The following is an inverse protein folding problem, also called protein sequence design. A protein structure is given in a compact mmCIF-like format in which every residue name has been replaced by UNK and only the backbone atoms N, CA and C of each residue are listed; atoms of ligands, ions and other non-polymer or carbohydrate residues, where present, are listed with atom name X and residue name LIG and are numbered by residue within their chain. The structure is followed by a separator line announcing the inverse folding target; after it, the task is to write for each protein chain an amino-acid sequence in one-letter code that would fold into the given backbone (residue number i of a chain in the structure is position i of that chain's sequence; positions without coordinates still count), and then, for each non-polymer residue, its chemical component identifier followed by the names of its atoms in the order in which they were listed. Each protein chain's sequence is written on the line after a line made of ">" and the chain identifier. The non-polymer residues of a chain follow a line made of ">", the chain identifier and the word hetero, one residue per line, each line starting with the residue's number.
data_IF_603904411702
#
_entry.id   IF_603904411702
#
_cell.length_a   1.000
_cell.length_b   1.000
_cell.length_c   1.000
_cell.angle_alpha   90.00
_cell.angle_beta   90.00
_cell.angle_gamma   90.00
#
_symmetry.space_group_name_H-M   'P 1'
#
loop_
_entity.id
_entity.type
_entity.pdbx_description
1 polymer ?
#
# COMPACT_ATOMS: atom_id res chain seq x y z
N UNK A 1 29.94 -3.16 17.28
CA UNK A 1 29.50 -3.49 18.88
C UNK A 1 27.98 -3.99 18.61
N UNK A 2 27.19 -3.79 19.78
CA UNK A 2 26.01 -3.85 19.47
C UNK A 2 25.08 -2.93 19.30
N UNK A 3 25.22 -2.46 17.86
CA UNK A 3 24.77 -1.07 17.40
C UNK A 3 22.82 -0.72 17.83
N UNK A 4 22.60 -0.74 19.06
CA UNK A 4 21.66 -0.26 19.83
C UNK A 4 20.86 1.10 18.62
N UNK A 5 19.75 1.18 18.86
CA UNK A 5 19.04 2.30 18.09
C UNK A 5 19.81 3.69 18.63
N UNK A 6 19.98 3.72 19.59
CA UNK A 6 20.10 4.95 20.99
C UNK A 6 21.65 5.59 19.67
N UNK A 7 22.69 4.46 20.21
CA UNK A 7 24.44 4.62 20.12
C UNK A 7 23.90 5.13 18.53
N UNK A 8 23.04 4.58 17.74
CA UNK A 8 23.16 5.21 16.13
C UNK A 8 22.60 6.74 16.02
N UNK A 9 21.30 7.03 16.74
CA UNK A 9 20.88 8.05 17.18
C UNK A 9 22.11 8.95 17.48
N UNK A 10 22.44 8.63 18.75
CA UNK A 10 23.58 10.18 18.96
C UNK A 10 24.81 9.89 18.08
N UNK A 11 25.03 8.82 17.67
CA UNK A 11 26.33 9.29 16.31
C UNK A 11 25.99 10.41 15.22
N UNK A 12 24.58 9.84 14.25
CA UNK A 12 23.75 11.00 13.72
C UNK A 12 23.70 12.52 14.33
N UNK A 13 22.92 12.71 15.24
CA UNK A 13 23.14 13.96 15.83
C UNK A 13 24.32 14.69 15.99
N UNK A 14 25.06 14.16 16.89
CA UNK A 14 26.25 14.63 16.86
C UNK A 14 26.95 15.60 15.24
N UNK A 15 26.79 14.43 14.52
CA UNK A 15 27.26 14.93 13.01
C UNK A 15 26.62 16.53 12.54
N UNK A 16 25.23 16.21 12.63
CA UNK A 16 24.78 17.50 12.43
C UNK A 16 24.75 18.57 13.58
N UNK A 17 25.06 18.76 14.71
CA UNK A 17 25.80 19.60 15.74
C UNK A 17 26.94 20.18 14.95
N UNK A 18 28.18 19.24 14.80
CA UNK A 18 29.07 19.61 14.35
C UNK A 18 29.06 20.00 13.15
N UNK A 19 27.84 20.38 12.32
CA UNK A 19 27.59 20.90 11.02
C UNK A 19 26.60 22.16 11.22
N UNK A 20 26.05 22.37 12.31
CA UNK A 20 25.35 23.44 12.67
C UNK A 20 23.91 23.20 12.08
N UNK A 21 23.78 22.13 11.82
CA UNK A 21 22.55 21.69 10.53
C UNK A 21 21.38 21.57 12.20
N UNK A 22 20.26 22.25 12.12
CA UNK A 22 18.68 22.20 13.17
C UNK A 22 18.32 20.71 12.99
N UNK A 23 17.81 20.39 13.99
CA UNK A 23 17.33 18.96 13.42
C UNK A 23 16.45 18.44 14.81
N UNK A 24 15.18 17.52 15.03
CA UNK A 24 14.03 17.02 15.64
C UNK A 24 14.55 15.66 15.62
N UNK A 25 14.62 14.82 16.90
CA UNK A 25 14.20 13.84 17.24
C UNK A 25 12.73 13.32 17.07
N UNK A 26 12.34 12.26 16.53
CA UNK A 26 10.89 11.36 16.69
C UNK A 26 11.06 10.26 17.78
N UNK A 27 10.42 9.32 16.94
CA UNK A 27 10.19 8.07 17.09
C UNK A 27 9.31 7.80 18.86
N UNK A 28 9.80 5.97 19.00
CA UNK A 28 9.57 5.56 20.47
C UNK A 28 10.83 6.07 21.13
N UNK A 29 12.11 6.26 20.89
CA UNK A 29 13.22 6.56 21.55
C UNK A 29 12.97 8.16 21.97
N UNK A 30 12.08 9.36 21.24
CA UNK A 30 11.80 10.42 21.89
C UNK A 30 10.78 10.36 22.88
N UNK A 31 9.57 9.38 22.85
CA UNK A 31 8.70 9.79 23.84
C UNK A 31 9.43 8.78 25.26
N UNK A 32 10.26 7.42 25.05
CA UNK A 32 11.08 6.71 25.92
C UNK A 32 12.01 8.51 26.82
N UNK A 33 12.10 9.21 26.19
CA UNK A 33 13.25 10.22 26.68
C UNK A 33 12.25 11.37 27.60
N UNK A 34 11.08 11.17 26.79
CA UNK A 34 10.12 12.07 28.10
C UNK A 34 9.19 10.96 28.54
N UNK A 35 9.61 10.16 29.31
CA UNK A 35 8.92 9.03 30.05
C UNK A 35 8.18 8.99 29.45
N UNK A 36 7.20 8.42 28.62
CA UNK A 36 6.24 7.61 27.69
C UNK A 36 7.36 6.13 27.24
N UNK A 37 6.70 4.78 28.22
CA UNK A 37 7.45 3.69 27.96
C UNK A 37 6.91 2.84 26.53
N UNK A 38 7.33 2.66 25.98
CA UNK A 38 7.01 2.00 24.42
C UNK A 38 7.91 1.16 24.46
N UNK A 39 7.09 -0.24 23.60
CA UNK A 39 7.80 -1.31 22.82
C UNK A 39 9.26 -1.96 22.10
N UNK A 40 8.78 -0.77 21.03
CA UNK A 40 9.88 -0.32 19.65
C UNK A 40 10.56 0.61 20.57
N UNK A 41 11.87 0.07 19.69
CA UNK A 41 13.27 1.34 19.57
C UNK A 41 13.05 1.77 18.08
N UNK A 42 13.11 2.69 18.00
CA UNK A 42 13.03 3.57 16.99
C UNK A 42 13.58 5.03 17.16
N UNK A 43 13.97 5.83 16.29
CA UNK A 43 14.33 7.47 16.71
C UNK A 43 14.46 7.79 15.20
N UNK A 44 13.32 8.38 14.74
CA UNK A 44 13.59 9.37 13.82
C UNK A 44 14.09 10.71 13.85
N UNK A 45 14.66 10.89 12.55
CA UNK A 45 15.28 12.26 12.75
C UNK A 45 15.20 12.78 11.56
N UNK A 46 14.71 13.99 11.79
CA UNK A 46 14.47 15.43 10.79
C UNK A 46 15.34 16.18 10.59
N UNK A 47 16.00 16.65 10.09
CA UNK A 47 17.12 17.94 10.20
C UNK A 47 16.91 18.80 8.98
N UNK A 48 17.41 20.20 8.62
CA UNK A 48 17.51 21.15 7.74
C UNK A 48 18.93 21.45 7.22
N UNK A 49 18.97 20.54 6.45
CA UNK A 49 20.28 20.18 5.42
C UNK A 49 20.17 20.81 4.18
N UNK A 50 20.88 22.04 4.23
CA UNK A 50 21.25 22.24 2.94
C UNK A 50 22.31 22.13 2.28
N UNK A 51 22.79 22.22 0.62
CA UNK A 51 23.20 21.55 -0.05
C UNK A 51 24.69 21.23 0.57
N UNK A 52 25.25 23.05 0.97
CA UNK A 52 26.69 22.43 1.92
C UNK A 52 27.12 21.96 2.87
N UNK A 53 25.90 21.12 3.48
CA UNK A 53 26.63 20.38 4.65
C UNK A 53 26.29 18.48 3.94
N UNK A 54 25.67 18.73 2.59
CA UNK A 54 25.74 17.02 2.13
C UNK A 54 26.98 16.53 2.72
N UNK A 55 28.05 16.77 1.35
CA UNK A 55 29.22 16.01 1.30
C UNK A 55 29.79 16.08 3.01
N UNK A 56 29.90 17.06 3.59
CA UNK A 56 30.71 16.89 5.17
C UNK A 56 29.70 15.59 5.82
N UNK A 57 28.35 15.64 5.84
CA UNK A 57 27.76 14.87 6.48
C UNK A 57 28.23 13.60 6.19
N UNK A 58 27.81 13.07 4.52
CA UNK A 58 28.44 11.74 4.06
C UNK A 58 29.76 11.37 4.53
N UNK A 59 30.59 12.13 4.24
CA UNK A 59 32.12 11.66 4.70
C UNK A 59 32.44 11.49 5.89
N UNK A 60 31.46 12.24 7.24
CA UNK A 60 31.78 11.92 8.55
C UNK A 60 30.88 10.48 8.89
N UNK A 61 30.23 10.08 8.17
CA UNK A 61 29.48 8.71 8.65
C UNK A 61 29.56 7.68 7.69
N UNK A 62 29.96 7.94 6.29
CA UNK A 62 29.88 6.38 5.02
C UNK A 62 31.07 5.11 5.55
N UNK A 63 32.01 5.51 6.80
CA UNK A 63 32.83 4.63 7.05
C UNK A 63 31.58 3.25 7.85
N UNK A 64 31.17 3.94 8.64
CA UNK A 64 30.18 3.23 9.71
C UNK A 64 29.02 2.79 8.93
N UNK A 65 28.43 3.52 7.85
CA UNK A 65 26.60 3.59 7.89
C UNK A 65 27.05 3.85 6.02
N UNK A 66 26.01 2.83 5.65
CA UNK A 66 25.69 3.33 3.71
C UNK A 66 25.18 4.19 3.67
N UNK A 67 25.84 5.20 2.78
CA UNK A 67 25.31 6.61 2.67
C UNK A 67 25.15 6.98 1.04
N UNK A 68 24.25 7.02 0.14
CA UNK A 68 24.64 7.62 -1.55
C UNK A 68 24.61 9.05 -1.31
N UNK A 69 25.21 9.22 -1.54
CA UNK A 69 25.90 11.28 -1.99
C UNK A 69 24.88 11.95 -2.45
N UNK A 70 24.83 11.38 -3.42
CA UNK A 70 22.96 11.81 -4.77
C UNK A 70 21.97 11.69 -4.10
N UNK A 71 21.22 11.46 -3.33
CA UNK A 71 20.08 10.97 -2.03
C UNK A 71 20.12 12.41 -1.46
N UNK A 72 21.39 12.58 -0.90
CA UNK A 72 21.76 13.94 0.33
C UNK A 72 21.67 14.76 -0.14
N UNK A 73 22.13 14.99 -1.46
CA UNK A 73 21.97 16.26 -2.22
C UNK A 73 21.17 16.80 -3.11
N UNK A 74 19.50 15.71 -2.75
CA UNK A 74 18.61 15.98 -3.35
C UNK A 74 17.89 16.69 -2.01
N UNK A 75 18.27 17.35 -0.60
CA UNK A 75 18.03 17.61 0.48
C UNK A 75 16.98 16.17 1.17
N UNK A 76 17.06 14.83 0.21
CA UNK A 76 16.57 13.69 1.23
C UNK A 76 18.00 12.95 2.57
N UNK A 77 17.50 13.39 3.53
CA UNK A 77 18.32 12.86 4.94
C UNK A 77 18.08 10.94 4.65
N UNK A 78 19.52 10.83 4.14
CA UNK A 78 20.32 9.84 4.65
C UNK A 78 19.39 9.03 5.05
N UNK A 79 19.02 7.54 4.67
CA UNK A 79 18.65 6.28 5.46
C UNK A 79 19.69 5.54 6.04
N UNK A 80 20.33 5.54 6.73
CA UNK A 80 21.49 4.98 7.70
C UNK A 80 20.79 3.44 8.10
N UNK A 81 21.15 2.64 7.30
CA UNK A 81 20.97 1.55 7.58
C UNK A 81 21.76 0.82 8.43
N UNK A 82 21.74 0.31 9.43
CA UNK A 82 22.63 -0.66 10.02
C UNK A 82 21.21 -1.92 11.15
N UNK A 83 20.32 -2.49 10.43
CA UNK A 83 20.03 -3.78 10.63
C UNK A 83 18.85 -3.61 11.78
N UNK A 84 18.77 -2.52 12.59
CA UNK A 84 17.66 -2.83 13.44
C UNK A 84 16.46 -1.42 12.92
N UNK A 85 15.03 -1.45 13.57
CA UNK A 85 14.14 -0.88 12.83
C UNK A 85 13.98 0.53 12.94
N UNK A 86 13.77 1.74 12.06
CA UNK A 86 12.96 2.90 12.35
C UNK A 86 12.20 3.22 10.85
N UNK A 87 11.34 3.97 10.88
CA UNK A 87 9.87 4.27 10.37
C UNK A 87 9.18 5.71 11.27
N UNK A 88 8.72 6.01 10.85
CA UNK A 88 9.26 7.09 9.86
C UNK A 88 8.16 8.38 9.90
N UNK A 89 8.59 9.70 8.76
CA UNK A 89 7.53 10.82 8.50
C UNK A 89 7.83 11.82 9.64
N UNK A 90 7.62 13.25 9.66
CA UNK A 90 7.60 14.31 8.41
C UNK A 90 7.05 15.54 9.15
N UNK A 91 7.04 16.83 8.40
CA UNK A 91 6.95 17.22 7.26
C UNK A 91 6.61 18.81 7.57
N UNK A 92 7.34 19.92 6.42
CA UNK A 92 6.23 21.33 5.91
C UNK A 92 7.64 21.89 4.96
N UNK A 93 7.26 22.23 3.68
CA UNK A 93 5.73 21.97 2.77
C UNK A 93 5.54 21.01 1.95
N UNK A 94 4.43 20.66 1.68
CA UNK A 94 3.87 19.86 0.62
C UNK A 94 4.30 18.15 0.79
N UNK A 95 3.90 17.54 0.40
CA UNK A 95 4.59 16.08 0.05
C UNK A 95 4.11 14.87 1.68
N UNK A 96 4.33 13.85 1.70
CA UNK A 96 4.43 12.94 2.79
C UNK A 96 4.96 11.39 1.72
N UNK A 97 6.35 11.37 2.61
CA UNK A 97 7.07 10.01 1.60
C UNK A 97 6.94 8.42 2.12
N UNK A 98 7.76 7.29 1.36
CA UNK A 98 7.76 6.07 1.82
C UNK A 98 7.49 5.73 0.18
N UNK A 99 7.96 4.47 -0.54
CA UNK A 99 9.75 3.92 -0.38
C UNK A 99 9.86 3.56 -1.46
N UNK A 100 11.27 3.22 -2.12
CA UNK A 100 11.79 2.68 -3.20
C UNK A 100 13.05 1.62 -2.65
N UNK A 101 13.59 0.36 -3.66
CA UNK A 101 14.21 -0.03 -4.08
C UNK A 101 14.14 -1.72 -5.27
N UNK A 102 14.15 -1.29 -6.59
CA UNK A 102 14.95 -2.60 -7.25
C UNK A 102 15.81 -2.45 -9.01
N UNK A 103 16.45 -3.29 -8.58
CA UNK A 103 17.32 -2.62 -9.94
C UNK A 103 16.60 -3.45 -11.40
N UNK A 104 17.19 -2.41 -12.49
CA UNK A 104 16.45 -3.15 -14.00
C UNK A 104 16.35 -2.07 -15.21
N UNK A 105 16.81 -0.69 -15.16
CA UNK A 105 16.61 0.23 -16.29
C UNK A 105 15.23 0.14 -16.87
N UNK A 106 13.54 0.06 -16.45
CA UNK A 106 13.27 1.38 -17.19
C UNK A 106 13.13 2.33 -16.08
N UNK A 107 12.89 3.56 -16.80
CA UNK A 107 13.00 4.87 -15.51
C UNK A 107 11.40 4.68 -15.22
N UNK A 108 11.60 4.58 -14.00
CA UNK A 108 10.43 4.74 -12.93
C UNK A 108 10.16 6.14 -12.41
N UNK A 109 8.63 6.67 -12.30
CA UNK A 109 8.27 8.10 -12.01
C UNK A 109 8.77 7.76 -10.44
N UNK A 110 8.26 8.90 -9.77
CA UNK A 110 8.66 8.92 -8.66
C UNK A 110 7.51 8.52 -7.67
N UNK A 111 7.41 8.29 -6.26
CA UNK A 111 6.28 7.58 -5.49
C UNK A 111 5.44 8.89 -5.14
N UNK A 112 5.54 9.87 -5.45
CA UNK A 112 4.05 10.77 -4.81
C UNK A 112 3.55 11.19 -6.60
N UNK A 113 4.33 10.25 -7.52
CA UNK A 113 3.63 10.08 -8.83
C UNK A 113 2.85 8.41 -9.20
N UNK A 114 2.88 7.61 -8.14
CA UNK A 114 2.46 6.44 -8.46
C UNK A 114 0.33 6.90 -8.23
N UNK A 115 0.14 6.27 -9.22
CA UNK A 115 -1.33 6.35 -9.83
C UNK A 115 -2.08 5.44 -8.90
N UNK A 116 -3.43 5.26 -8.70
CA UNK A 116 -3.98 4.80 -7.87
C UNK A 116 -4.46 3.50 -8.79
N UNK A 117 -3.71 3.28 -10.00
CA UNK A 117 -4.10 2.63 -10.84
C UNK A 117 -2.69 1.62 -10.82
N UNK A 118 -1.55 2.34 -10.63
CA UNK A 118 -0.65 1.08 -10.43
C UNK A 118 -0.29 0.63 -9.31
N UNK A 119 -0.93 0.97 -8.28
CA UNK A 119 -0.74 1.24 -6.69
C UNK A 119 -1.67 -0.62 -6.56
N UNK A 120 -3.14 -0.42 -7.10
CA UNK A 120 -4.02 -0.98 -7.03
C UNK A 120 -3.48 -2.63 -8.34
N UNK A 121 -2.79 -2.38 -8.90
CA UNK A 121 -2.36 -3.62 -10.13
C UNK A 121 -1.15 -4.14 -9.64
N UNK A 122 -0.16 -3.30 -8.60
CA UNK A 122 0.92 -3.55 -7.78
C UNK A 122 0.64 -4.82 -6.73
N UNK A 123 -0.24 -4.50 -6.41
CA UNK A 123 -0.98 -5.01 -4.97
C UNK A 123 -1.72 -6.28 -5.35
N UNK A 124 -2.86 -6.01 -6.59
CA UNK A 124 -2.99 -7.17 -7.12
C UNK A 124 -1.65 -8.46 -7.72
N UNK A 125 -0.62 -8.11 -8.39
CA UNK A 125 0.32 -8.72 -8.70
C UNK A 125 1.00 -9.75 -7.61
N UNK A 126 1.29 -8.44 -5.98
CA UNK A 126 1.82 -9.00 -5.29
C UNK A 126 0.49 -10.21 -4.59
N UNK A 127 -0.83 -9.96 -4.38
CA UNK A 127 -1.46 -10.60 -4.41
C UNK A 127 -1.54 -12.07 -4.47
N UNK A 128 -1.29 -12.18 -5.93
CA UNK A 128 -1.57 -13.67 -7.08
C UNK A 128 -0.02 -14.46 -6.73
N UNK A 129 0.23 -14.26 -5.81
CA UNK A 129 1.78 -15.11 -5.70
C UNK A 129 1.25 -16.14 -4.31
N UNK A 130 0.19 -15.37 -3.46
CA UNK A 130 -0.76 -16.47 -2.28
C UNK A 130 -1.56 -17.44 -3.09
N UNK A 131 -2.12 -17.28 -4.53
CA UNK A 131 -2.69 -18.51 -5.17
C UNK A 131 -2.92 -19.53 -4.91
N UNK A 132 -3.88 -20.16 -4.42
CA UNK A 132 -3.86 -21.91 -4.31
C UNK A 132 -4.83 -22.63 -5.08
N UNK A 133 -3.93 -22.89 -6.29
CA UNK A 133 -4.36 -23.17 -7.71
C UNK A 133 -4.06 -24.15 -8.76
N UNK A 134 -3.76 -25.48 -7.89
CA UNK A 134 -3.40 -26.79 -8.27
C UNK A 134 -3.98 -27.77 -9.44
N UNK A 135 -5.00 -27.36 -9.56
CA UNK A 135 -6.04 -27.92 -10.67
C UNK A 135 -6.13 -27.42 -11.97
N UNK A 136 -5.82 -25.87 -11.98
CA UNK A 136 -5.67 -25.01 -13.07
C UNK A 136 -4.32 -24.68 -13.57
N UNK A 137 -3.50 -25.06 -12.87
CA UNK A 137 -2.27 -23.96 -12.48
C UNK A 137 -2.48 -22.25 -13.05
N UNK A 138 -4.03 -21.90 -12.86
CA UNK A 138 -4.15 -20.33 -13.26
C UNK A 138 -4.21 -19.35 -12.17
N UNK A 139 -3.34 -19.11 -11.41
CA UNK A 139 -3.28 -17.97 -10.41
C UNK A 139 -3.60 -16.91 -10.91
N UNK A 140 -4.55 -16.17 -9.77
CA UNK A 140 -5.47 -14.85 -9.93
C UNK A 140 -5.07 -14.07 -8.62
N UNK A 141 -4.45 -12.31 -8.76
CA UNK A 141 -4.53 -11.67 -8.01
C UNK A 141 -5.40 -10.54 -8.04
N UNK A 142 -6.03 -9.91 -6.88
CA UNK A 142 -6.70 -8.86 -6.97
C UNK A 142 -6.50 -8.10 -5.92
N UNK A 143 -6.92 -6.82 -6.00
CA UNK A 143 -7.11 -5.98 -5.33
C UNK A 143 -8.06 -4.73 -5.85
N UNK A 144 -9.09 -4.59 -4.11
CA UNK A 144 -10.11 -3.37 -4.29
C UNK A 144 -9.69 -2.15 -3.23
N UNK A 145 -9.97 -1.22 -3.47
CA UNK A 145 -10.31 0.16 -3.18
C UNK A 145 -11.38 0.59 -2.59
N UNK A 146 -11.31 1.10 -1.63
CA UNK A 146 -12.29 1.43 -0.67
C UNK A 146 -12.63 2.78 -0.61
N UNK A 147 -13.52 3.17 -0.05
CA UNK A 147 -14.60 5.12 0.17
C UNK A 147 -13.30 5.51 1.36
N UNK A 148 -13.48 4.83 2.31
CA UNK A 148 -12.62 5.01 3.72
C UNK A 148 -10.95 4.98 3.27
N UNK A 149 -10.55 4.61 2.11
CA UNK A 149 -9.17 5.19 2.01
C UNK A 149 -8.38 4.02 1.88
N UNK A 150 -8.82 2.80 2.51
CA UNK A 150 -8.00 1.66 2.51
C UNK A 150 -7.61 0.62 1.51
N UNK A 151 -6.74 -0.60 0.87
CA UNK A 151 -6.70 -1.33 -0.20
C UNK A 151 -6.96 -2.81 0.36
N UNK A 152 -7.70 -3.63 -0.52
CA UNK A 152 -8.02 -4.71 0.29
C UNK A 152 -7.56 -6.16 -1.10
N UNK A 153 -6.91 -7.18 -0.76
CA UNK A 153 -6.13 -7.89 -1.80
C UNK A 153 -7.04 -9.46 -1.87
N UNK A 154 -6.74 -9.79 -2.21
CA UNK A 154 -7.26 -11.46 -2.46
C UNK A 154 -6.60 -12.21 -3.80
N UNK A 155 -6.80 -13.76 -3.75
CA UNK A 155 -6.16 -14.63 -4.35
C UNK A 155 -7.18 -15.81 -4.91
N UNK A 156 -6.75 -16.49 -5.98
CA UNK A 156 -7.96 -17.60 -5.89
C UNK A 156 -7.50 -18.44 -4.92
N UNK A 157 -8.36 -19.27 -5.04
CA UNK A 157 -8.18 -20.30 -4.01
C UNK A 157 -9.66 -21.65 -4.44
N UNK A 158 -8.77 -22.64 -5.31
CA UNK A 158 -9.38 -23.43 -5.89
C UNK A 158 -9.85 -24.61 -5.01
N UNK A 159 -10.64 -25.21 -5.09
CA UNK A 159 -11.40 -26.75 -4.44
C UNK A 159 -11.82 -27.73 -5.35
N UNK A 160 -11.20 -29.51 -5.09
CA UNK A 160 -11.52 -30.27 -5.70
C UNK A 160 -12.87 -30.65 -6.01
N UNK A 161 -14.03 -29.91 -5.33
CA UNK A 161 -15.22 -29.10 -5.77
C UNK A 161 -15.42 -28.30 -6.51
N UNK A 162 -14.97 -28.25 -7.72
CA UNK A 162 -15.27 -26.64 -8.19
C UNK A 162 -16.55 -25.26 -7.65
N UNK A 163 -17.17 -25.90 -7.69
CA UNK A 163 -18.07 -24.70 -6.87
C UNK A 163 -17.91 -24.21 -6.04
N UNK A 164 -17.09 -25.02 -5.22
CA UNK A 164 -17.15 -23.98 -3.85
C UNK A 164 -15.12 -23.44 -4.20
N UNK A 165 -14.83 -23.07 -5.22
CA UNK A 165 -13.46 -22.23 -5.65
C UNK A 165 -13.95 -20.81 -5.60
N UNK A 166 -12.96 -20.43 -4.89
CA UNK A 166 -13.26 -18.50 -4.65
C UNK A 166 -12.20 -17.63 -5.54
N UNK A 167 -12.77 -17.09 -6.41
CA UNK A 167 -11.63 -16.05 -7.23
C UNK A 167 -11.30 -15.07 -6.39
N UNK A 168 -10.08 -14.53 -6.68
CA UNK A 168 -9.45 -13.61 -6.27
C UNK A 168 -10.06 -11.82 -5.99
N UNK A 169 -11.18 -12.03 -7.13
CA UNK A 169 -11.69 -10.64 -6.70
C UNK A 169 -12.86 -10.83 -5.43
N UNK A 170 -13.76 -12.04 -5.57
CA UNK A 170 -14.34 -12.03 -4.33
C UNK A 170 -13.67 -12.06 -3.12
N UNK A 171 -12.50 -12.86 -3.38
CA UNK A 171 -11.67 -13.19 -1.84
C UNK A 171 -11.26 -11.39 -1.76
N UNK A 172 -10.54 -10.53 -2.29
CA UNK A 172 -10.55 -9.46 -1.82
C UNK A 172 -11.63 -8.69 -1.10
N UNK A 173 -12.93 -8.55 -2.10
CA UNK A 173 -14.18 -8.00 -1.35
C UNK A 173 -14.64 -8.76 -0.46
N UNK A 174 -14.78 -9.83 -0.17
CA UNK A 174 -14.94 -10.18 1.17
C UNK A 174 -14.18 -10.26 2.50
N UNK A 175 -12.84 -10.42 2.09
CA UNK A 175 -12.18 -9.28 2.97
C UNK A 175 -12.59 -8.16 3.80
N UNK A 176 -12.59 -7.00 2.69
CA UNK A 176 -13.14 -5.55 2.88
C UNK A 176 -14.11 -5.26 3.91
N UNK A 177 -15.37 -6.82 3.48
CA UNK A 177 -16.70 -6.35 4.01
C UNK A 177 -16.41 -6.89 5.22
N UNK A 178 -15.26 -7.62 5.94
CA UNK A 178 -15.52 -8.41 6.99
C UNK A 178 -14.50 -7.81 7.97
N UNK A 179 -13.50 -6.74 7.15
CA UNK A 179 -12.86 -5.66 8.03
C UNK A 179 -14.05 -4.66 7.95
N UNK A 180 -15.67 -4.32 7.51
CA UNK A 180 -16.30 -3.57 7.82
C UNK A 180 -16.29 -2.17 6.51
N UNK A 181 -15.23 -2.70 5.55
CA UNK A 181 -15.37 -1.38 4.33
C UNK A 181 -16.88 -2.66 3.42
N UNK A 182 -17.88 -1.12 2.65
CA UNK A 182 -18.79 -1.71 1.83
C UNK A 182 -19.23 -1.14 0.85
N UNK A 183 -18.25 -0.27 0.16
CA UNK A 183 -18.14 0.81 -0.59
C UNK A 183 -16.93 0.52 -1.22
N UNK A 184 -16.96 -0.15 -2.74
CA UNK A 184 -15.47 0.30 -3.12
C UNK A 184 -15.72 0.81 -4.86
N UNK A 185 -14.32 1.70 -4.90
CA UNK A 185 -14.67 2.48 -5.84
C UNK A 185 -13.28 2.30 -7.15
N UNK A 186 -12.35 1.41 -7.03
CA UNK A 186 -11.87 1.23 -7.78
C UNK A 186 -11.04 -0.80 -7.53
N UNK A 187 -10.63 -0.96 -8.65
CA UNK A 187 -10.47 -2.61 -8.62
C UNK A 187 -9.64 -2.88 -9.56
N UNK A 188 -8.43 -3.63 -9.27
CA UNK A 188 -7.62 -3.99 -9.96
C UNK A 188 -7.36 -5.86 -10.15
N UNK A 189 -7.11 -6.37 -11.21
CA UNK A 189 -7.08 -8.13 -11.17
C UNK A 189 -5.84 -8.34 -12.36
N UNK A 190 -5.36 -9.09 -11.97
CA UNK A 190 -4.00 -9.82 -12.19
C UNK A 190 -4.11 -11.11 -12.64
N UNK A 191 -3.88 -11.46 -14.18
CA UNK A 191 -4.26 -12.52 -14.78
C UNK A 191 -2.50 -13.01 -15.43
N UNK A 192 -2.14 -14.17 -15.80
CA UNK A 192 -1.36 -14.24 -16.55
C UNK A 192 -1.42 -13.76 -18.07
N UNK A 193 -2.55 -13.53 -18.35
CA UNK A 193 -3.28 -12.90 -19.74
C UNK A 193 -4.22 -11.90 -19.94
N UNK A 194 -4.72 -11.05 -18.90
CA UNK A 194 -4.82 -10.22 -18.85
C UNK A 194 -6.60 -10.52 -18.74
N UNK A 195 -7.49 -11.58 -18.56
CA UNK A 195 -8.43 -11.90 -18.67
C UNK A 195 -9.39 -11.07 -17.44
N UNK A 196 -10.33 -10.36 -17.82
CA UNK A 196 -11.02 -9.96 -17.32
C UNK A 196 -11.80 -10.82 -15.66
N UNK A 197 -12.75 -9.96 -15.16
CA UNK A 197 -13.06 -10.32 -14.39
C UNK A 197 -14.70 -11.50 -14.81
N UNK A 198 -14.60 -12.85 -13.84
CA UNK A 198 -15.87 -13.65 -14.22
C UNK A 198 -17.14 -13.03 -13.88
N UNK A 199 -18.27 -13.45 -14.49
CA UNK A 199 -20.08 -13.16 -14.41
C UNK A 199 -20.16 -13.31 -12.74
N UNK A 200 -19.72 -14.07 -12.05
CA UNK A 200 -20.13 -14.09 -10.24
C UNK A 200 -18.90 -13.25 -9.62
N UNK A 201 -18.06 -12.94 -10.33
CA UNK A 201 -17.03 -11.60 -9.82
C UNK A 201 -17.55 -10.62 -9.71
N UNK A 202 -17.93 -10.13 -11.26
CA UNK A 202 -18.84 -8.58 -11.67
C UNK A 202 -20.31 -8.78 -10.74
N UNK A 203 -20.70 -9.86 -10.77
CA UNK A 203 -22.27 -9.27 -9.88
C UNK A 203 -21.66 -9.26 -8.06
N UNK A 204 -21.05 -10.12 -7.55
CA UNK A 204 -20.06 -9.61 -6.37
C UNK A 204 -20.04 -8.10 -6.21
N UNK A 205 -19.02 -7.69 -7.76
CA UNK A 205 -18.50 -6.63 -7.38
C UNK A 205 -19.99 -5.20 -7.37
N UNK A 206 -20.96 -5.45 -8.38
CA UNK A 206 -21.71 -4.34 -8.45
C UNK A 206 -22.84 -4.32 -6.78
N UNK A 207 -22.71 -5.45 -5.97
CA UNK A 207 -23.24 -5.14 -4.94
C UNK A 207 -22.46 -4.41 -3.88
N UNK A 208 -21.32 -4.24 -4.07
CA UNK A 208 -20.41 -3.13 -2.59
C UNK A 208 -19.79 -1.81 -4.20
N UNK A 209 -19.76 -1.53 -5.44
CA UNK A 209 -19.15 -0.58 -6.21
C UNK A 209 -20.43 -0.26 -7.07
N UNK A 210 -20.13 0.58 -7.39
CA UNK A 210 -21.44 2.24 -8.43
C UNK A 210 -20.57 1.64 -9.38
N UNK A 211 -22.00 1.20 -10.69
CA UNK A 211 -21.40 1.00 -12.12
C UNK A 211 -20.39 1.74 -12.60
N UNK A 212 -19.96 3.05 -12.23
CA UNK A 212 -18.66 3.39 -12.72
C UNK A 212 -17.32 3.28 -12.38
N UNK A 213 -17.22 2.49 -11.73
CA UNK A 213 -16.06 2.10 -10.63
C UNK A 213 -15.39 1.14 -11.73
N UNK A 214 -14.01 1.82 -11.87
CA UNK A 214 -13.22 1.41 -12.69
C UNK A 214 -12.74 0.02 -11.97
N UNK A 215 -12.53 -0.15 -12.99
CA UNK A 215 -12.01 -2.01 -12.81
C UNK A 215 -10.49 -2.14 -13.91
N UNK A 216 -9.38 -2.41 -13.39
CA UNK A 216 -8.18 -2.32 -14.53
C UNK A 216 -7.48 -4.21 -14.42
N UNK A 217 -7.42 -4.69 -15.83
CA UNK A 217 -7.13 -6.03 -16.19
C UNK A 217 -5.63 -5.99 -16.62
N UNK A 218 -4.98 -6.47 -15.87
CA UNK A 218 -3.87 -6.35 -16.71
C UNK A 218 -2.64 -8.34 -17.03
N UNK A 219 -1.77 -8.41 -17.74
CA UNK A 219 -1.11 -10.00 -17.87
C UNK A 219 -0.36 -9.70 -16.90
N UNK A 220 0.70 -10.98 -16.55
CA UNK A 220 1.45 -10.91 -15.89
C UNK A 220 3.02 -10.13 -16.23
N UNK A 221 3.01 -9.88 -17.77
CA UNK A 221 3.77 -8.85 -18.29
C UNK A 221 4.26 -7.76 -18.34
N UNK A 222 3.20 -7.10 -18.04
CA UNK A 222 2.59 -5.70 -18.45
C UNK A 222 2.96 -5.21 -19.55
N UNK A 223 2.30 -6.49 -20.67
CA UNK A 223 2.66 -5.84 -21.87
C UNK A 223 1.56 -4.64 -22.36
N UNK A 224 0.08 -5.39 -21.36
CA UNK A 224 -1.03 -4.43 -21.60
C UNK A 224 -2.18 -4.24 -20.36
N UNK A 225 -2.66 -3.06 -19.78
CA UNK A 225 -3.61 -2.98 -18.76
C UNK A 225 -4.61 -2.28 -19.63
N UNK A 226 -5.34 -2.69 -19.15
CA UNK A 226 -7.02 -2.68 -19.98
C UNK A 226 -7.54 -2.01 -19.00
N UNK A 227 -8.70 -1.27 -18.84
CA UNK A 227 -9.55 -0.05 -18.28
C UNK A 227 -11.07 -0.49 -18.53
N UNK A 228 -11.73 -0.76 -17.97
CA UNK A 228 -13.65 -0.58 -17.93
C UNK A 228 -14.27 0.04 -16.95
N UNK A 229 -15.50 0.44 -16.82
CA UNK A 229 -15.97 0.40 -15.98
C UNK A 229 -16.93 -0.62 -15.68
N UNK A 230 -17.39 -1.38 -14.63
CA UNK A 230 -17.92 -2.19 -14.12
C UNK A 230 -19.39 -1.81 -14.60
N UNK A 231 -19.85 -0.83 -14.80
CA UNK A 231 -21.34 -1.35 -16.26
C UNK A 231 -21.24 -1.64 -17.20
N UNK A 232 -19.77 -1.63 -18.10
CA UNK A 232 -19.68 -1.97 -18.97
C UNK A 232 -19.09 -3.55 -19.38
N UNK A 233 -18.86 -4.50 -18.13
CA UNK A 233 -18.84 -5.42 -17.47
C UNK A 233 -19.78 -6.38 -17.43
N UNK A 234 -20.68 -5.27 -16.76
CA UNK A 234 -22.11 -6.22 -16.53
C UNK A 234 -22.89 -5.28 -16.41
N UNK A 235 -23.31 -4.94 -18.01
CA UNK A 235 -24.92 -4.15 -18.22
C UNK A 235 -25.88 -4.51 -17.88
N UNK A 236 -26.92 -3.73 -16.81
CA UNK A 236 -28.41 -4.19 -16.72
C UNK A 236 -27.44 -5.27 -15.82
N UNK A 237 -27.33 -5.12 -14.75
CA UNK A 237 -26.63 -5.98 -13.40
C UNK A 237 -28.09 -6.08 -12.26
N UNK A 238 -27.95 -7.38 -12.09
CA UNK A 238 -28.96 -8.13 -10.80
C UNK A 238 -29.22 -6.88 -9.61
N UNK A 239 -30.10 -6.52 -9.20
CA UNK A 239 -30.14 -6.34 -7.81
C UNK A 239 -31.61 -6.99 -7.15
N UNK A 240 -31.62 -7.19 -6.03
CA UNK A 240 -32.96 -7.30 -5.49
C UNK A 240 -33.16 -5.90 -4.69
N UNK A 241 -34.55 -5.78 -4.53
CA UNK A 241 -34.48 -4.67 -3.78
C UNK A 241 -34.39 -4.59 -2.44
N UNK A 242 -33.56 -3.54 -1.71
CA UNK A 242 -32.87 -3.61 -0.27
C UNK A 242 -34.15 -3.97 0.47
N UNK A 243 -34.42 -4.74 1.73
CA UNK A 243 -35.40 -4.67 2.73
C UNK A 243 -35.30 -3.29 3.77
N UNK A 244 -36.85 -2.62 3.64
CA UNK A 244 -36.35 -1.78 4.57
C UNK A 244 -35.46 -1.82 5.57
N UNK A 245 -34.94 -1.19 6.32
CA UNK A 245 -34.42 -1.23 7.86
C UNK A 245 -35.67 -1.12 8.80
N UNK A 246 -35.90 -2.13 9.65
CA UNK A 246 -36.70 -2.47 9.98
C UNK A 246 -37.57 -1.26 11.40
N UNK A 247 -37.06 -0.22 10.77
CA UNK A 247 -37.45 1.09 11.90
C UNK A 247 -39.03 1.96 11.60
N UNK A 248 -38.96 2.08 9.89
CA UNK A 248 -39.76 2.55 8.93
C UNK A 248 -41.62 1.96 9.23
N UNK A 249 -41.29 1.21 9.80
CA UNK A 249 -42.95 0.43 9.35
C UNK A 249 -43.30 -0.57 10.21
N UNK A 250 -43.65 -0.34 11.44
CA UNK A 250 -44.34 -0.83 12.52
C UNK A 250 -45.98 -0.01 12.99
N UNK A 251 -45.78 0.95 11.51
CA UNK A 251 -47.45 1.23 11.89
C UNK A 251 -48.10 1.01 10.61
N UNK A 252 -49.57 0.25 10.62
CA UNK A 252 -50.30 -0.27 9.89
C UNK A 252 -49.83 -1.53 10.44
N UNK A 253 -50.84 -2.16 11.13
CA UNK A 253 -52.01 -1.59 11.48
C UNK A 253 -53.60 -1.74 11.34
N UNK A 254 -54.07 -3.50 10.90
CA UNK A 254 -55.01 -3.71 11.23
C UNK A 254 -55.43 -4.23 9.60
N UNK A 255 -55.76 -5.75 9.09
CA UNK A 255 -56.88 -6.45 8.94
C UNK A 255 -57.23 -7.69 8.96
#
# INVERSE_FOLDING_TARGET
>A
MRNEPLEVTIKVTRVLEELGVPYLIGGSLASTLYGMVRTTQDADIVAEMGPEHVQPFVSALQEEFYLDENRVKDNEVAALLHRVNVFSRLKYNSGWCKNVFQEGVRVTPSPDTETLRERLLAAAREARHHAYAPYSGYAVGAAVRCEDGRIFTGANVENASYGLTICAERAAVFRAVNEGARRIDAIAVVTRDGGTPCGACRQVLSEFADGDAVVWCASEEDSAVEEYRLADLLPFAFHLPSQPSGDDELILGGM
#
